data_IF_989459987604
#
_entry.id   IF_989459987604
#
_cell.length_a   1.000
_cell.length_b   1.000
_cell.length_c   1.000
_cell.angle_alpha   90.00
_cell.angle_beta   90.00
_cell.angle_gamma   90.00
#
_symmetry.space_group_name_H-M   'P 1'
#
loop_
_entity.id
_entity.type
_entity.pdbx_description
1 polymer ?
#
# COMPACT_ATOMS: atom_id res chain seq x y z
N UNK A 1 8.84 -1.77 8.91
CA UNK A 1 8.24 -1.97 9.70
C UNK A 1 7.68 -0.73 10.26
N UNK A 2 6.65 -0.65 10.91
CA UNK A 2 5.48 0.74 11.67
C UNK A 2 6.60 1.83 11.53
N UNK A 3 7.36 2.05 12.29
CA UNK A 3 8.77 3.21 12.59
C UNK A 3 9.80 3.45 11.54
N UNK A 4 9.88 2.62 10.57
CA UNK A 4 10.77 3.05 9.61
C UNK A 4 10.41 4.34 8.82
N UNK A 5 11.06 4.88 8.07
CA UNK A 5 10.62 6.15 7.58
C UNK A 5 9.57 5.57 6.20
N UNK A 6 8.68 6.85 5.05
CA UNK A 6 7.94 6.39 4.28
C UNK A 6 9.00 6.12 3.30
N UNK A 7 10.29 6.79 3.26
CA UNK A 7 11.48 6.95 2.22
C UNK A 7 12.06 5.47 2.18
N UNK A 8 12.13 5.17 3.02
CA UNK A 8 13.12 3.73 3.37
C UNK A 8 11.87 2.46 2.77
N UNK A 9 10.32 2.16 2.89
CA UNK A 9 9.58 1.88 2.71
C UNK A 9 9.33 2.20 1.30
N UNK A 10 9.49 2.84 0.84
CA UNK A 10 9.30 3.12 -0.75
C UNK A 10 10.21 2.54 -1.62
N UNK A 11 11.92 2.44 -0.64
CA UNK A 11 13.03 2.21 -1.74
C UNK A 11 12.55 0.66 -1.42
N UNK A 12 12.18 0.00 -0.50
CA UNK A 12 12.21 -1.43 -0.78
C UNK A 12 11.06 -1.72 -1.76
N UNK A 13 9.82 -1.04 -1.95
CA UNK A 13 8.86 -1.38 -2.86
C UNK A 13 9.56 -1.74 -4.02
N UNK A 14 10.44 -0.35 -4.38
CA UNK A 14 10.89 -0.43 -6.24
C UNK A 14 12.30 -1.71 -5.71
N UNK A 15 12.45 -2.04 -4.62
CA UNK A 15 14.19 -2.80 -4.90
C UNK A 15 13.63 -4.10 -5.04
N UNK A 16 12.90 -4.18 -4.55
CA UNK A 16 12.18 -6.16 -3.95
C UNK A 16 11.03 -6.33 -5.18
N UNK A 17 10.37 -5.34 -5.98
CA UNK A 17 9.07 -5.65 -6.11
C UNK A 17 9.11 -5.68 -7.79
N UNK A 18 10.30 -4.94 -8.57
CA UNK A 18 10.55 -4.90 -9.95
C UNK A 18 11.02 -5.88 -10.57
N UNK A 19 10.59 -6.16 -11.75
CA UNK A 19 11.11 -7.24 -13.00
C UNK A 19 12.23 -6.39 -13.52
N UNK A 20 12.56 -7.13 -14.36
CA UNK A 20 13.76 -6.55 -14.98
C UNK A 20 13.65 -5.26 -15.51
N UNK A 21 12.26 -5.56 -16.04
CA UNK A 21 11.68 -4.10 -17.06
C UNK A 21 10.98 -3.07 -16.13
N UNK A 22 11.05 -2.49 -14.68
CA UNK A 22 10.81 -2.13 -14.44
C UNK A 22 9.42 -1.88 -13.31
N UNK A 23 8.66 -2.93 -14.17
CA UNK A 23 7.38 -3.03 -13.39
C UNK A 23 7.00 -3.82 -12.28
N UNK A 24 6.27 -2.93 -11.58
CA UNK A 24 6.12 -3.15 -9.80
C UNK A 24 5.33 -3.99 -9.66
N UNK A 25 5.55 -5.42 -8.80
CA UNK A 25 4.90 -6.69 -9.14
C UNK A 25 3.44 -6.32 -7.75
N UNK A 26 3.47 -5.41 -7.21
CA UNK A 26 2.97 -5.42 -5.63
C UNK A 26 2.69 -3.83 -5.82
N UNK A 27 1.56 -3.13 -5.11
CA UNK A 27 0.74 -1.90 -5.11
C UNK A 27 0.60 -1.35 -3.70
N UNK A 28 0.82 -2.36 -2.65
CA UNK A 28 1.10 -2.31 -1.37
C UNK A 28 2.37 -2.77 -0.38
N UNK A 29 2.35 -2.72 0.89
CA UNK A 29 3.59 -3.22 1.67
C UNK A 29 2.83 -3.26 2.98
N UNK A 30 3.02 -4.70 3.76
CA UNK A 30 2.43 -5.38 4.46
C UNK A 30 3.20 -4.05 5.61
N UNK A 31 2.43 -3.69 6.88
CA UNK A 31 3.42 -3.17 7.76
C UNK A 31 3.60 -3.79 9.02
N UNK A 32 4.75 -4.18 10.03
CA UNK A 32 4.33 -4.94 10.83
C UNK A 32 5.12 -3.82 12.26
N UNK A 33 4.67 -4.31 13.17
CA UNK A 33 5.24 -3.68 14.36
C UNK A 33 7.12 -4.27 14.99
N UNK A 34 7.37 -3.83 15.45
CA UNK A 34 9.14 -3.96 16.53
C UNK A 34 9.09 -5.37 16.94
N UNK A 35 6.77 -6.04 17.26
CA UNK A 35 6.85 -7.49 17.53
C UNK A 35 6.66 -8.64 16.52
N UNK A 36 7.17 -7.89 15.22
CA UNK A 36 6.21 -8.41 14.05
C UNK A 36 5.21 -8.81 13.94
N UNK A 37 4.34 -8.14 14.69
CA UNK A 37 2.95 -8.18 14.49
C UNK A 37 2.17 -7.43 13.48
N UNK A 38 1.41 -7.91 12.57
CA UNK A 38 0.62 -6.98 11.52
C UNK A 38 -0.28 -5.73 11.40
N UNK A 39 0.21 -4.68 11.65
CA UNK A 39 -0.57 -4.19 11.91
C UNK A 39 -1.14 -2.84 11.09
N UNK A 40 -1.01 -3.41 9.87
CA UNK A 40 -1.42 -2.15 9.23
C UNK A 40 -1.22 -2.30 7.46
N UNK A 41 -1.33 -1.66 6.67
CA UNK A 41 -0.55 -1.73 5.03
C UNK A 41 -0.73 -0.11 4.69
N UNK A 42 0.58 -0.31 3.96
CA UNK A 42 1.36 1.07 3.08
C UNK A 42 0.99 0.66 1.50
N UNK A 43 -0.42 1.54 0.76
CA UNK A 43 -0.48 1.41 -0.65
C UNK A 43 0.27 2.65 -1.06
N UNK A 44 0.41 2.68 -2.55
CA UNK A 44 0.69 3.50 -3.59
C UNK A 44 -0.13 4.78 -3.17
N UNK A 45 -1.57 4.42 -2.32
CA UNK A 45 -2.16 5.49 -2.09
C UNK A 45 -2.14 6.17 -1.15
N UNK A 46 -1.48 5.52 -0.23
CA UNK A 46 -1.19 6.31 1.01
C UNK A 46 0.05 7.12 1.21
N UNK A 47 1.38 6.19 0.04
CA UNK A 47 2.37 6.62 -0.22
C UNK A 47 2.26 8.37 -0.85
N UNK A 48 1.52 8.65 -1.70
CA UNK A 48 0.98 9.70 -2.51
C UNK A 48 0.28 10.60 -1.96
N UNK A 49 -0.65 10.17 -0.74
CA UNK A 49 -1.28 11.19 0.32
C UNK A 49 -0.44 11.83 0.97
N UNK A 50 0.48 11.02 1.69
CA UNK A 50 1.99 11.44 2.16
C UNK A 50 3.02 12.46 1.35
N UNK A 51 2.98 11.91 -0.04
CA UNK A 51 4.22 13.13 -0.33
C UNK A 51 2.99 14.42 -0.62
N UNK A 52 1.82 14.20 -1.50
CA UNK A 52 0.73 15.70 -1.75
C UNK A 52 -0.25 15.52 -0.47
N UNK A 53 0.16 15.53 0.18
CA UNK A 53 -1.54 15.61 1.53
C UNK A 53 -2.01 16.90 0.48
N UNK A 54 -1.99 17.91 0.12
CA UNK A 54 -2.52 19.80 -0.17
C UNK A 54 -3.20 18.79 -1.26
N UNK A 55 -3.11 17.55 -2.26
CA UNK A 55 -3.72 17.63 -3.46
C UNK A 55 -4.52 16.39 -3.25
N UNK A 56 -4.51 15.35 -2.19
CA UNK A 56 -5.60 14.13 -1.88
C UNK A 56 -5.88 14.08 -0.79
N UNK A 57 -5.96 14.84 0.36
CA UNK A 57 -6.21 15.13 1.42
C UNK A 57 -8.08 15.88 1.53
N UNK A 58 -8.27 16.35 0.01
CA UNK A 58 -10.10 16.93 0.22
C UNK A 58 -9.86 17.97 0.86
N UNK A 59 -8.79 18.64 1.23
CA UNK A 59 -8.62 20.25 1.70
C UNK A 59 -9.35 21.25 0.96
N UNK A 60 -10.04 21.70 1.48
CA UNK A 60 -10.82 22.83 0.57
C UNK A 60 -10.44 23.34 -0.85
N UNK A 61 -10.58 22.99 -2.04
CA UNK A 61 -9.86 23.25 -3.37
C UNK A 61 -10.69 24.93 -3.73
N UNK A 62 -10.88 25.82 -2.44
CA UNK A 62 -10.59 26.89 -2.90
C UNK A 62 -9.70 28.11 -2.01
N UNK A 63 -8.41 27.59 -2.37
CA UNK A 63 -6.98 28.41 -1.46
C UNK A 63 -5.91 28.89 -3.20
N UNK A 64 -6.67 28.42 -3.94
CA UNK A 64 -5.94 29.85 -4.83
C UNK A 64 -7.49 30.90 -5.84
N UNK A 65 -7.54 32.24 -5.07
CA UNK A 65 -7.74 33.40 -5.39
C UNK A 65 -9.22 33.07 -6.06
N UNK A 66 -10.21 32.13 -6.32
CA UNK A 66 -11.11 31.98 -6.77
C UNK A 66 -11.74 32.04 -8.14
N UNK A 67 -10.14 31.18 -8.72
CA UNK A 67 -9.91 30.87 -9.72
C UNK A 67 -10.20 29.15 -9.93
N UNK A 68 -10.76 28.52 -10.50
CA UNK A 68 -10.59 27.01 -10.93
C UNK A 68 -9.65 27.00 -11.97
N UNK A 69 -8.75 27.19 -11.73
CA UNK A 69 -7.25 26.86 -12.24
C UNK A 69 -7.09 25.22 -12.68
N UNK A 70 -7.09 25.05 -13.60
CA UNK A 70 -6.63 23.74 -14.20
C UNK A 70 -5.49 22.84 -13.63
N UNK A 71 -5.78 21.93 -12.95
CA UNK A 71 -4.84 20.71 -12.36
C UNK A 71 -3.16 20.68 -12.77
N UNK A 72 -3.28 21.43 -14.32
CA UNK A 72 -1.98 21.44 -15.00
C UNK A 72 -1.25 22.50 -14.53
N UNK A 73 -1.81 23.54 -14.31
CA UNK A 73 -1.10 24.80 -13.51
C UNK A 73 -0.44 24.58 -12.54
N UNK A 74 -1.07 23.97 -11.27
CA UNK A 74 -0.62 23.76 -9.96
C UNK A 74 0.58 22.41 -10.21
N UNK A 75 0.93 21.23 -11.34
CA UNK A 75 1.80 21.09 -10.95
C UNK A 75 3.39 21.70 -11.16
N UNK A 76 3.27 22.57 -12.27
CA UNK A 76 4.36 23.41 -12.97
C UNK A 76 4.45 24.27 -11.60
N UNK A 77 3.74 24.75 -10.79
CA UNK A 77 4.04 25.76 -9.79
C UNK A 77 4.59 25.13 -8.79
N UNK A 78 4.23 23.56 -8.62
CA UNK A 78 4.75 22.87 -7.16
C UNK A 78 6.10 22.00 -7.61
N UNK A 79 6.59 22.05 -9.35
CA UNK A 79 7.93 21.61 -9.37
C UNK A 79 9.21 21.84 -8.40
N UNK A 80 9.30 23.01 -8.09
CA UNK A 80 10.46 23.52 -6.70
C UNK A 80 10.15 22.95 -6.01
N UNK A 81 8.94 23.27 -5.42
CA UNK A 81 8.91 22.60 -3.96
C UNK A 81 8.68 20.97 -3.95
N UNK A 82 8.49 20.32 -5.04
CA UNK A 82 7.96 18.90 -4.44
C UNK A 82 9.33 17.66 -3.93
N UNK A 83 10.46 18.33 -4.71
CA UNK A 83 11.56 16.97 -4.09
C UNK A 83 11.83 17.69 -2.71
N UNK A 84 11.68 18.83 -2.15
CA UNK A 84 11.55 19.21 -0.77
C UNK A 84 10.75 18.42 0.10
N UNK A 85 9.42 18.70 -0.39
CA UNK A 85 8.26 18.17 0.01
C UNK A 85 8.21 16.53 0.26
N UNK A 86 8.88 16.25 -1.23
CA UNK A 86 9.28 14.42 -0.72
C UNK A 86 10.08 14.28 0.21
N UNK A 87 11.59 14.51 0.17
CA UNK A 87 12.08 14.85 1.14
C UNK A 87 11.89 15.17 2.67
N UNK A 88 10.51 16.25 2.85
CA UNK A 88 10.35 16.44 4.15
C UNK A 88 9.30 15.07 4.57
N UNK A 89 8.72 14.60 3.83
CA UNK A 89 7.56 13.54 4.88
C UNK A 89 7.71 12.64 4.56
N UNK A 90 9.13 12.24 3.16
CA UNK A 90 9.33 10.85 3.07
C UNK A 90 10.60 10.51 4.37
N UNK A 91 10.42 11.58 5.31
CA UNK A 91 11.49 11.62 6.35
C UNK A 91 10.72 10.87 7.67
N UNK A 92 9.19 11.04 7.33
CA UNK A 92 8.26 10.72 8.25
C UNK A 92 8.06 9.58 8.83
N UNK A 93 7.43 8.57 9.74
CA UNK A 93 7.36 7.01 10.07
C UNK A 93 5.75 6.51 9.12
N UNK A 94 6.09 5.48 9.04
CA UNK A 94 5.03 4.47 7.75
C UNK A 94 4.34 4.70 8.87
N UNK A 95 4.04 4.34 10.16
CA UNK A 95 2.66 4.48 11.18
C UNK A 95 2.06 5.68 11.16
N UNK A 96 2.35 7.26 10.25
CA UNK A 96 1.07 8.08 10.62
C UNK A 96 0.26 8.13 8.95
N UNK A 97 1.34 7.18 7.88
CA UNK A 97 0.46 7.16 6.90
C UNK A 97 0.15 5.81 6.19
N UNK A 98 0.13 4.64 7.13
CA UNK A 98 -0.51 3.38 6.97
C UNK A 98 -2.41 3.90 7.39
N UNK A 99 -2.34 2.91 5.99
CA UNK A 99 -4.10 2.13 6.28
C UNK A 99 -4.42 1.18 7.21
N UNK A 100 -5.15 1.11 7.90
CA UNK A 100 -5.45 -0.05 8.88
C UNK A 100 -5.21 -1.50 8.14
N UNK A 101 -5.12 -2.50 8.82
CA UNK A 101 -4.95 -3.97 8.76
C UNK A 101 -6.22 -4.63 7.62
N UNK A 102 -5.67 -5.48 7.14
CA UNK A 102 -6.91 -5.54 6.47
C UNK A 102 -7.35 -6.95 6.75
N UNK A 103 -8.59 -7.61 6.82
CA UNK A 103 -8.54 -8.90 7.34
C UNK A 103 -7.39 -10.34 7.05
N UNK A 104 -7.11 -10.94 8.01
CA UNK A 104 -6.26 -11.75 8.41
C UNK A 104 -6.30 -13.07 8.64
N UNK A 105 -5.78 -14.38 7.81
CA UNK A 105 -5.80 -15.56 8.14
C UNK A 105 -5.12 -16.67 8.72
N UNK A 106 -5.28 -17.35 9.37
CA UNK A 106 -4.15 -18.36 9.59
C UNK A 106 -3.48 -19.50 8.42
N UNK A 107 -2.58 -20.19 9.07
CA UNK A 107 -2.24 -20.79 7.66
C UNK A 107 -3.12 -22.42 7.22
N UNK A 108 -3.72 -22.71 8.44
CA UNK A 108 -4.50 -24.24 7.92
C UNK A 108 -5.99 -23.82 7.79
N UNK A 109 -6.17 -22.47 7.11
CA UNK A 109 -7.49 -21.68 6.57
C UNK A 109 -7.43 -23.06 5.29
N UNK A 110 -8.80 -23.62 4.98
CA UNK A 110 -8.71 -24.24 3.38
C UNK A 110 -9.17 -22.90 2.80
N UNK A 111 -8.78 -23.21 1.12
CA UNK A 111 -8.36 -22.15 0.42
C UNK A 111 -9.83 -21.55 -0.24
N UNK A 112 -10.61 -22.37 -0.40
CA UNK A 112 -11.99 -21.67 -0.70
C UNK A 112 -12.48 -20.95 0.07
N UNK A 113 -12.09 -20.88 1.50
CA UNK A 113 -12.30 -19.95 2.51
C UNK A 113 -11.76 -18.95 2.47
N UNK A 114 -10.23 -18.72 2.29
CA UNK A 114 -9.51 -17.46 1.57
C UNK A 114 -10.12 -16.87 0.76
N UNK A 115 -10.49 -17.37 -0.82
CA UNK A 115 -11.02 -17.12 -1.91
C UNK A 115 -12.77 -16.61 -1.20
N UNK A 116 -13.29 -17.01 -1.05
CA UNK A 116 -14.61 -16.66 -0.45
C UNK A 116 -14.34 -15.27 0.51
N UNK A 117 -13.48 -14.90 1.64
CA UNK A 117 -13.39 -13.96 2.29
C UNK A 117 -12.51 -12.53 1.00
N UNK A 118 -11.69 -13.55 0.46
CA UNK A 118 -11.14 -12.31 -0.60
C UNK A 118 -11.99 -11.26 -1.65
N UNK A 119 -13.25 -12.22 -1.73
CA UNK A 119 -14.53 -11.62 -3.21
C UNK A 119 -15.20 -11.03 -1.77
N UNK A 120 -15.78 -11.28 -0.55
CA UNK A 120 -16.21 -10.66 0.32
C UNK A 120 -16.07 -9.53 0.93
N UNK A 121 -14.76 -9.29 1.25
CA UNK A 121 -14.33 -8.07 1.21
C UNK A 121 -13.48 -7.00 0.14
N UNK A 122 -13.60 -7.86 -0.75
CA UNK A 122 -12.63 -7.25 -2.13
C UNK A 122 -11.32 -6.75 -2.07
N UNK A 123 -10.76 -7.85 -1.55
CA UNK A 123 -8.95 -7.79 -1.40
C UNK A 123 -8.54 -8.48 -1.93
N UNK A 124 -7.37 -8.15 -2.74
CA UNK A 124 -6.57 -9.00 -3.70
C UNK A 124 -5.39 -10.06 -2.93
N UNK A 125 -5.02 -10.01 -1.90
CA UNK A 125 -4.63 -10.30 -1.45
C UNK A 125 -4.92 -10.80 0.33
N UNK A 126 -4.31 -11.37 1.05
CA UNK A 126 -4.36 -11.90 2.74
C UNK A 126 -3.57 -11.95 3.67
N UNK A 127 -3.38 -11.46 3.82
CA UNK A 127 -2.48 -11.88 5.16
C UNK A 127 -2.52 -12.97 6.07
N UNK A 128 -1.45 -13.52 5.89
CA UNK A 128 -1.24 -15.06 7.22
C UNK A 128 -0.38 -15.08 8.28
N UNK A 129 -1.17 -14.97 9.59
CA UNK A 129 -0.90 -14.53 10.35
C UNK A 129 -0.86 -15.81 11.56
N UNK A 130 0.60 -15.73 12.60
CA UNK A 130 0.30 -17.14 13.52
C UNK A 130 0.76 -16.14 15.12
N UNK A 131 -0.73 -16.23 15.81
CA UNK A 131 -0.22 -15.38 17.11
C UNK A 131 -0.34 -14.18 16.28
N UNK A 132 -0.81 -13.37 15.78
CA UNK A 132 -0.81 -12.11 15.52
C UNK A 132 0.87 -11.38 14.45
N UNK A 133 1.89 -12.27 14.36
CA UNK A 133 2.77 -12.54 13.45
C UNK A 133 2.16 -12.74 12.16
N UNK A 134 2.71 -11.61 11.46
CA UNK A 134 2.69 -12.02 9.99
C UNK A 134 4.13 -12.54 9.60
N UNK A 135 3.70 -14.16 9.04
CA UNK A 135 3.94 -15.05 8.62
C UNK A 135 3.90 -15.43 6.88
N UNK A 136 3.41 -14.68 6.18
CA UNK A 136 3.10 -14.54 5.17
C UNK A 136 2.07 -13.73 4.07
N UNK A 137 1.58 -13.95 2.57
CA UNK A 137 0.92 -13.77 2.45
C UNK A 137 0.20 -14.49 1.44
N UNK A 138 -1.49 -14.77 1.15
CA UNK A 138 -1.90 -15.07 0.04
C UNK A 138 -2.29 -14.43 -1.19
N UNK A 139 -1.84 -14.16 -2.63
CA UNK A 139 -2.67 -13.60 -3.40
C UNK A 139 -3.60 -14.15 -4.18
N UNK A 140 -4.73 -13.44 -4.26
CA UNK A 140 -5.72 -13.75 -5.36
C UNK A 140 -5.66 -14.55 -6.84
N UNK A 141 -4.51 -14.36 -7.22
CA UNK A 141 -4.10 -14.97 -8.39
C UNK A 141 -3.15 -15.75 -8.09
N UNK A 142 -2.37 -16.65 -6.65
CA UNK A 142 -2.30 -17.68 -6.45
C UNK A 142 -2.86 -18.72 -5.92
N UNK A 143 -4.12 -18.36 -5.45
CA UNK A 143 -5.36 -18.61 -4.91
C UNK A 143 -5.91 -18.72 -6.07
N UNK A 144 -6.10 -18.33 -7.41
CA UNK A 144 -6.61 -18.53 -8.33
C UNK A 144 -6.31 -20.15 -9.09
N UNK A 145 -4.59 -20.02 -9.17
CA UNK A 145 -3.72 -20.78 -10.04
C UNK A 145 -4.08 -22.33 -9.36
N UNK A 146 -4.20 -22.12 -8.05
CA UNK A 146 -4.25 -23.30 -7.30
C UNK A 146 -5.74 -23.86 -7.52
N UNK A 147 -6.72 -23.24 -7.44
CA UNK A 147 -8.03 -23.47 -8.02
C UNK A 147 -8.28 -24.16 -9.23
N UNK A 148 -7.61 -23.44 -10.03
CA UNK A 148 -7.53 -23.93 -11.47
C UNK A 148 -7.22 -25.36 -11.65
N UNK A 149 -5.44 -25.72 -11.52
CA UNK A 149 -5.09 -26.93 -11.45
C UNK A 149 -5.67 -27.88 -11.00
N UNK A 150 -6.33 -27.59 -9.78
CA UNK A 150 -7.44 -28.63 -9.16
C UNK A 150 -8.47 -29.05 -9.99
N UNK A 151 -9.37 -28.11 -10.82
CA UNK A 151 -10.17 -28.22 -12.27
C UNK A 151 -9.29 -29.11 -13.09
N UNK A 152 -8.71 -29.45 -13.42
CA UNK A 152 -8.09 -29.59 -14.78
C UNK A 152 -8.38 -28.93 -15.84
N UNK A 153 -7.83 -27.82 -15.92
CA UNK A 153 -7.84 -26.53 -16.87
C UNK A 153 -6.66 -26.42 -17.67
#
# INVERSE_FOLDING_TARGET
>A
KSEESVHNAVSQLFTHTTNGDGKLLFDELLVINSADQYVGRLTIRSILTCYFPSLFDGGDKTIFAGKKEKFTDLAILLEGSFQTECKRQGALPVSQFMSPPLKSIKADLHPLHAAEIMMEENQTCLPVVDNQVLIGVIRLIDLFRFLAGSCSL
#
